data_IF_513261822484
#
_entry.id   IF_513261822484
#
_cell.length_a   1.000
_cell.length_b   1.000
_cell.length_c   1.000
_cell.angle_alpha   90.00
_cell.angle_beta   90.00
_cell.angle_gamma   90.00
#
_symmetry.space_group_name_H-M   'P 1'
#
loop_
_entity.id
_entity.type
_entity.pdbx_description
1 polymer ?
#
# COMPACT_ATOMS: atom_id res chain seq x y z
N UNK A 1 -2.55 8.37 -13.73
CA UNK A 1 -3.65 8.42 -12.27
C UNK A 1 -2.88 9.20 -10.79
N UNK A 2 -3.31 10.13 -10.07
CA UNK A 2 -2.63 10.13 -9.34
C UNK A 2 -3.07 8.97 -8.17
N UNK A 3 -1.69 8.59 -7.90
CA UNK A 3 -1.84 7.44 -6.88
C UNK A 3 -1.21 8.28 -5.12
N UNK A 4 -2.38 7.83 -4.04
CA UNK A 4 -1.82 8.14 -2.93
C UNK A 4 -0.93 6.67 -2.39
N UNK A 5 0.05 7.23 -1.43
CA UNK A 5 0.91 5.73 -1.01
C UNK A 5 1.22 6.08 0.40
N UNK A 6 0.79 5.27 1.35
CA UNK A 6 0.99 5.69 2.46
C UNK A 6 1.84 4.68 3.04
N UNK A 7 2.75 4.55 4.15
CA UNK A 7 3.84 3.44 4.74
C UNK A 7 3.55 3.47 6.23
N UNK A 8 3.30 2.57 6.52
CA UNK A 8 3.13 2.75 8.07
C UNK A 8 4.31 1.87 8.65
N UNK A 9 4.16 1.73 10.19
CA UNK A 9 5.15 1.39 10.50
C UNK A 9 4.95 -0.26 10.66
N UNK A 10 4.23 -1.21 10.32
CA UNK A 10 4.19 -2.43 10.26
C UNK A 10 5.35 -3.08 9.89
N UNK A 11 6.25 -4.04 9.71
CA UNK A 11 6.98 -4.73 9.40
C UNK A 11 6.29 -5.60 7.90
N UNK A 12 7.49 -5.23 7.13
CA UNK A 12 7.43 -5.44 5.61
C UNK A 12 7.18 -3.61 4.84
N UNK A 13 7.77 -2.93 5.67
CA UNK A 13 8.23 -1.87 4.60
C UNK A 13 8.18 -2.09 3.25
N UNK A 14 9.47 -3.06 2.84
CA UNK A 14 10.20 -3.35 1.74
C UNK A 14 8.67 -3.36 0.68
N UNK A 15 7.78 -3.88 1.17
CA UNK A 15 6.31 -3.89 0.09
C UNK A 15 6.21 -2.63 -0.61
N UNK A 16 6.27 -1.83 0.45
CA UNK A 16 5.78 -0.34 0.24
C UNK A 16 6.54 0.33 -0.57
N UNK A 17 8.28 0.17 -0.05
CA UNK A 17 9.56 0.51 -1.14
C UNK A 17 9.71 0.06 -2.39
N UNK A 18 9.36 -1.63 -2.66
CA UNK A 18 8.99 -1.80 -3.74
C UNK A 18 7.54 -1.59 -4.67
N UNK A 19 6.85 -1.22 -4.20
CA UNK A 19 5.57 -0.85 -4.74
C UNK A 19 5.86 0.89 -5.62
N UNK A 20 6.65 1.84 -4.67
CA UNK A 20 7.29 2.94 -5.06
C UNK A 20 8.07 3.24 -6.40
N UNK A 21 9.13 1.78 -6.34
CA UNK A 21 10.46 1.70 -7.24
C UNK A 21 8.99 1.01 -8.39
N UNK A 22 8.13 0.45 -8.69
CA UNK A 22 7.72 -0.22 -9.75
C UNK A 22 6.52 1.06 -10.21
N UNK A 23 6.14 1.61 -9.75
CA UNK A 23 5.20 2.59 -9.81
C UNK A 23 6.38 3.68 -10.14
N UNK A 24 7.49 3.97 -10.03
CA UNK A 24 8.58 5.20 -10.69
C UNK A 24 8.70 4.80 -12.30
N UNK A 25 8.49 3.69 -12.52
CA UNK A 25 8.63 3.57 -13.81
C UNK A 25 7.50 3.38 -14.63
N UNK A 26 6.60 3.97 -14.17
CA UNK A 26 5.14 4.26 -14.93
C UNK A 26 5.09 5.79 -14.99
N UNK A 27 3.88 6.04 -15.95
CA UNK A 27 3.46 7.70 -15.83
C UNK A 27 2.33 8.40 -15.11
N UNK A 28 2.43 7.23 -13.89
CA UNK A 28 1.34 7.72 -12.86
C UNK A 28 1.77 8.79 -11.83
N UNK A 29 1.39 9.41 -11.37
CA UNK A 29 2.07 11.01 -10.41
C UNK A 29 1.81 9.79 -8.89
N UNK A 30 2.98 10.14 -8.49
CA UNK A 30 3.06 9.57 -6.59
C UNK A 30 2.81 10.62 -5.67
N UNK A 31 1.69 10.57 -4.90
CA UNK A 31 2.28 11.11 -3.66
C UNK A 31 2.42 10.38 -2.36
N UNK A 32 3.16 10.33 -2.07
CA UNK A 32 3.86 9.65 -0.76
C UNK A 32 3.32 10.37 0.76
N UNK A 33 2.89 9.10 1.63
CA UNK A 33 3.00 9.78 2.74
C UNK A 33 3.46 8.93 3.88
N UNK A 34 4.42 9.10 4.47
CA UNK A 34 5.54 8.40 5.49
C UNK A 34 5.11 8.68 7.29
N UNK A 35 4.58 7.82 7.97
CA UNK A 35 4.95 7.96 8.72
C UNK A 35 5.98 7.68 9.70
N UNK A 36 6.32 8.32 11.11
CA UNK A 36 6.90 8.18 11.77
C UNK A 36 7.74 7.17 12.21
N UNK A 37 7.14 5.83 12.03
CA UNK A 37 7.32 4.61 12.45
C UNK A 37 7.55 4.24 11.05
N UNK A 38 6.84 4.44 10.27
CA UNK A 38 7.40 3.82 8.51
C UNK A 38 9.14 4.61 8.59
N UNK A 39 9.18 5.22 8.72
CA UNK A 39 10.44 6.18 8.23
C UNK A 39 11.54 5.38 9.01
N UNK A 40 10.93 5.07 10.58
CA UNK A 40 12.15 4.45 11.56
C UNK A 40 12.10 2.87 11.17
N UNK A 41 11.34 2.02 10.74
CA UNK A 41 11.13 0.87 9.80
C UNK A 41 12.04 0.92 8.84
N UNK A 42 12.22 1.82 8.03
CA UNK A 42 13.37 2.24 6.95
C UNK A 42 14.68 1.28 7.25
N UNK A 43 14.98 2.08 8.03
CA UNK A 43 16.37 1.63 8.37
C UNK A 43 16.77 0.74 9.40
N UNK A 44 15.35 0.04 10.12
CA UNK A 44 15.65 -1.09 10.54
C UNK A 44 15.30 -2.24 10.21
N UNK A 45 14.91 -2.74 8.90
CA UNK A 45 14.35 -3.89 8.76
C UNK A 45 15.06 -3.76 6.86
N UNK A 46 15.77 -3.06 6.29
CA UNK A 46 16.60 -2.96 5.02
C UNK A 46 17.59 -2.10 4.82
N UNK A 47 18.06 -2.39 4.00
CA UNK A 47 19.57 -1.17 3.57
C UNK A 47 19.20 0.23 3.42
N UNK A 48 18.02 0.56 2.58
CA UNK A 48 17.32 1.73 2.09
C UNK A 48 17.38 2.71 3.12
N UNK A 49 17.88 3.88 2.27
CA UNK A 49 17.67 5.35 3.20
C UNK A 49 16.46 5.59 3.12
N UNK A 50 16.10 6.61 4.22
CA UNK A 50 14.93 7.32 3.74
C UNK A 50 14.41 8.63 2.50
N UNK A 51 15.81 9.33 2.49
CA UNK A 51 16.28 10.05 1.41
C UNK A 51 15.89 9.17 -0.22
N UNK A 52 16.23 7.89 -0.21
CA UNK A 52 15.92 7.28 -1.40
C UNK A 52 14.41 7.10 -1.67
N UNK A 53 13.83 6.56 -0.14
CA UNK A 53 12.62 6.43 -0.49
C UNK A 53 11.44 7.55 -1.19
N UNK A 54 11.99 8.51 -0.29
CA UNK A 54 11.26 9.79 -0.52
C UNK A 54 11.54 10.65 -1.87
N UNK A 55 12.85 9.99 -2.92
CA UNK A 55 13.01 10.36 -4.15
C UNK A 55 12.08 9.37 -5.11
N UNK A 56 11.55 8.07 -4.53
CA UNK A 56 10.78 7.74 -5.80
C UNK A 56 9.61 8.03 -6.12
N UNK A 57 9.02 8.92 -4.76
CA UNK A 57 8.14 10.10 -4.97
C UNK A 57 7.76 11.02 -5.94
N UNK A 58 6.60 11.27 -6.72
CA UNK A 58 6.51 12.91 -6.91
C UNK A 58 6.23 13.85 -5.83
N UNK A 59 5.65 13.32 -4.66
CA UNK A 59 5.48 14.66 -4.26
C UNK A 59 5.06 13.84 -2.64
N UNK A 60 5.87 14.49 -1.47
CA UNK A 60 5.99 13.72 -0.19
C UNK A 60 5.05 14.80 0.59
N UNK A 61 4.27 14.16 1.75
CA UNK A 61 3.66 14.93 2.47
C UNK A 61 4.10 14.34 3.97
N UNK A 62 4.09 15.26 4.50
CA UNK A 62 4.18 14.97 6.00
C UNK A 62 3.14 14.48 6.65
N UNK A 63 3.03 13.15 7.86
CA UNK A 63 1.83 12.47 8.16
C UNK A 63 0.72 13.48 9.18
N UNK A 64 1.61 14.23 9.77
CA UNK A 64 0.79 15.13 11.01
C UNK A 64 0.19 16.27 9.96
N UNK A 65 0.20 16.57 8.72
CA UNK A 65 0.24 17.43 7.36
C UNK A 65 -1.59 17.63 7.56
N UNK A 66 -2.54 17.95 8.49
CA UNK A 66 -4.06 17.63 7.58
C UNK A 66 -4.61 18.80 6.70
N UNK A 67 -3.47 19.22 6.39
CA UNK A 67 -3.76 20.81 5.80
C UNK A 67 -3.51 19.87 4.51
N UNK A 68 -2.65 19.30 3.95
CA UNK A 68 -2.07 18.66 2.94
C UNK A 68 -3.41 18.50 1.62
N UNK A 69 -3.21 18.95 0.46
CA UNK A 69 -4.03 18.87 -0.55
C UNK A 69 -4.90 17.07 -0.84
N UNK A 70 -4.25 16.36 -0.60
CA UNK A 70 -4.42 14.79 -0.60
C UNK A 70 -5.55 14.54 0.49
N UNK A 71 -5.73 15.66 1.21
CA UNK A 71 -7.04 15.12 2.90
C UNK A 71 -7.81 15.26 1.82
N UNK A 72 -7.98 16.32 0.84
CA UNK A 72 -9.26 16.63 0.16
C UNK A 72 -9.99 15.80 -1.14
N UNK A 73 -11.09 15.17 -0.79
CA UNK A 73 -11.33 14.48 -1.91
C UNK A 73 -11.29 15.51 -3.21
N UNK A 74 -11.32 16.79 -3.17
CA UNK A 74 -11.57 17.72 -4.67
C UNK A 74 -10.03 17.76 -4.72
N UNK A 75 -9.31 17.05 -4.73
CA UNK A 75 -7.64 17.07 -5.22
C UNK A 75 -7.47 15.52 -5.80
N UNK A 76 -8.59 14.80 -5.90
CA UNK A 76 -8.72 13.96 -7.02
C UNK A 76 -7.51 13.05 -7.24
N UNK A 77 -7.36 12.18 -5.93
CA UNK A 77 -6.49 11.08 -5.87
C UNK A 77 -7.13 10.23 -6.70
N UNK A 78 -7.14 9.58 -7.60
CA UNK A 78 -7.47 8.03 -8.63
C UNK A 78 -7.82 6.79 -7.99
N UNK A 79 -6.45 6.43 -7.03
CA UNK A 79 -6.41 5.20 -5.78
C UNK A 79 -5.53 5.63 -4.72
N UNK A 80 -5.69 4.80 -3.35
CA UNK A 80 -5.11 4.97 -2.70
C UNK A 80 -4.38 3.68 -2.15
N UNK A 81 -3.22 3.63 -1.76
CA UNK A 81 -2.64 2.48 -1.33
C UNK A 81 -1.79 2.45 -0.21
N UNK A 82 -1.98 1.82 1.06
CA UNK A 82 -1.14 1.68 2.28
C UNK A 82 -0.60 0.17 2.52
N UNK A 83 0.88 0.34 2.06
CA UNK A 83 1.58 -0.51 2.20
C UNK A 83 3.41 -0.55 3.19
N UNK A 84 3.53 -0.92 4.13
CA UNK A 84 2.24 -1.98 4.77
C UNK A 84 1.36 -1.12 5.48
N UNK A 85 0.51 -1.72 5.77
CA UNK A 85 -0.81 -1.39 6.62
C UNK A 85 -0.92 -1.55 8.05
N UNK A 86 -0.33 -1.03 9.13
CA UNK A 86 -0.44 -1.47 10.55
C UNK A 86 -2.10 -1.53 11.12
N UNK A 87 -2.12 -2.35 12.05
CA UNK A 87 -3.52 -2.64 12.70
C UNK A 87 -3.92 -1.27 13.35
N UNK A 88 -3.13 -0.36 13.70
CA UNK A 88 -3.84 0.70 14.29
C UNK A 88 -4.27 1.59 12.74
N UNK A 89 -3.27 1.97 11.81
CA UNK A 89 -3.95 2.66 10.61
C UNK A 89 -5.11 1.95 10.34
N UNK A 90 -5.52 0.74 10.27
CA UNK A 90 -6.75 -0.14 9.21
C UNK A 90 -7.65 0.03 10.69
N UNK A 91 -7.02 0.38 12.08
CA UNK A 91 -8.61 0.39 13.02
C UNK A 91 -8.72 1.64 13.32
N UNK A 92 -8.13 2.90 12.42
CA UNK A 92 -8.78 4.23 12.02
C UNK A 92 -9.89 4.33 11.12
N UNK A 93 -9.06 3.91 9.95
CA UNK A 93 -10.08 3.32 8.69
C UNK A 93 -11.49 3.10 8.76
N UNK A 94 -11.15 1.79 9.42
CA UNK A 94 -12.52 1.05 9.62
C UNK A 94 -13.79 2.17 10.74
N UNK A 95 -12.78 2.61 11.53
CA UNK A 95 -13.69 3.60 12.55
C UNK A 95 -14.13 5.01 11.87
N UNK A 96 -13.23 5.40 10.69
CA UNK A 96 -13.67 6.82 9.99
C UNK A 96 -12.69 7.45 11.45
N UNK A 97 -11.60 7.56 12.38
CA UNK A 97 -11.03 8.26 12.89
C UNK A 97 -9.52 8.71 12.42
N UNK A 98 -9.90 9.87 11.81
CA UNK A 98 -8.54 10.13 10.80
C UNK A 98 -8.01 11.07 11.55
N UNK A 99 -6.80 10.59 12.51
CA UNK A 99 -5.68 11.26 13.39
C UNK A 99 -4.62 11.38 12.96
N UNK A 100 -4.60 11.27 11.62
CA UNK A 100 -3.32 11.64 10.63
C UNK A 100 -3.39 11.82 9.06
N UNK A 101 -2.91 12.01 7.99
CA UNK A 101 -3.14 12.16 7.07
C UNK A 101 -3.17 10.56 6.21
N UNK A 102 -2.33 9.30 6.56
CA UNK A 102 -2.49 8.20 6.27
C UNK A 102 -4.04 7.60 6.51
N UNK A 103 -4.50 7.70 7.68
CA UNK A 103 -6.13 7.33 7.77
C UNK A 103 -6.98 8.55 6.81
N UNK A 104 -6.45 9.61 7.00
CA UNK A 104 -7.81 10.17 5.89
C UNK A 104 -7.27 10.36 5.21
N UNK A 105 -6.68 9.99 3.88
CA UNK A 105 -6.41 9.73 2.73
C UNK A 105 -7.18 8.09 2.39
N UNK A 106 -7.17 7.62 3.31
CA UNK A 106 -7.92 6.10 3.41
C UNK A 106 -9.50 6.70 3.09
N UNK A 107 -9.90 7.34 4.76
CA UNK A 107 -11.41 7.75 4.44
C UNK A 107 -12.12 8.39 3.49
N UNK A 108 -10.91 9.31 2.29
CA UNK A 108 -11.17 10.05 1.68
C UNK A 108 -11.42 9.00 0.69
N UNK A 109 -11.00 7.77 0.07
CA UNK A 109 -10.62 7.08 -0.72
C UNK A 109 -12.36 6.25 -0.82
N UNK A 110 -12.50 5.78 0.32
CA UNK A 110 -13.88 5.51 0.73
C UNK A 110 -15.17 6.20 0.98
N UNK A 111 -15.07 7.37 1.03
CA UNK A 111 -15.84 8.38 0.64
C UNK A 111 -16.42 9.02 -1.19
N UNK A 112 -15.08 9.05 -1.55
CA UNK A 112 -15.18 9.28 -2.99
C UNK A 112 -15.27 8.16 -3.87
N UNK A 113 -15.46 6.73 -3.25
CA UNK A 113 -15.87 5.64 -4.07
C UNK A 113 -14.33 5.15 -4.94
N UNK A 114 -13.67 5.75 -4.10
CA UNK A 114 -12.13 5.80 -5.16
C UNK A 114 -11.67 3.82 -4.66
N UNK A 115 -10.33 3.23 -5.28
CA UNK A 115 -9.92 2.25 -4.92
C UNK A 115 -8.78 2.44 -3.84
N UNK A 116 -9.30 1.47 -2.93
CA UNK A 116 -8.55 1.73 -1.59
C UNK A 116 -8.04 0.12 -0.91
N UNK A 117 -6.61 0.33 -1.35
CA UNK A 117 -5.67 -0.87 -1.06
C UNK A 117 -5.15 -1.02 0.46
N UNK A 118 -5.30 -2.27 1.13
CA UNK A 118 -4.46 -1.87 2.39
C UNK A 118 -3.71 -3.09 2.62
N UNK A 119 -2.28 -3.66 2.09
CA UNK A 119 -1.62 -4.02 2.16
C UNK A 119 -1.23 -4.48 4.25
N UNK A 120 -2.39 -5.10 4.65
CA UNK A 120 -2.07 -5.13 6.32
C UNK A 120 -1.50 -6.51 6.83
N UNK A 121 -0.44 -6.22 7.35
CA UNK A 121 0.55 -6.91 7.78
C UNK A 121 0.58 -6.58 9.51
N UNK A 122 0.13 -8.31 9.96
CA UNK A 122 -0.22 -8.36 11.68
C UNK A 122 -0.21 -10.16 11.50
N UNK A 123 0.54 -10.62 12.32
CA UNK A 123 0.33 -12.27 12.70
C UNK A 123 0.27 -12.66 14.23
N UNK A 124 -0.02 -13.00 15.12
CA UNK A 124 -1.54 -13.53 14.66
C UNK A 124 -2.79 -12.85 15.14
N UNK A 125 -3.92 -12.86 14.25
CA UNK A 125 -5.16 -11.80 14.12
C UNK A 125 -5.64 -12.33 15.26
N UNK A 126 -6.30 -11.05 16.05
CA UNK A 126 -7.41 -10.96 16.94
C UNK A 126 -8.56 -10.56 16.30
N UNK A 127 -9.89 -11.58 16.80
CA UNK A 127 -10.94 -10.93 16.61
C UNK A 127 -11.25 -9.48 16.23
N UNK A 128 -10.78 -8.56 16.97
CA UNK A 128 -10.72 -6.66 16.76
C UNK A 128 -10.18 -6.53 15.06
N UNK A 129 -9.23 -7.13 15.07
CA UNK A 129 -8.54 -7.07 13.97
C UNK A 129 -9.14 -7.38 12.83
N UNK A 130 -9.74 -8.79 12.41
CA UNK A 130 -10.87 -9.72 11.34
C UNK A 130 -12.11 -8.56 11.80
N UNK A 131 -12.87 -8.29 12.27
CA UNK A 131 -13.81 -7.15 12.48
C UNK A 131 -13.38 -6.08 11.30
N UNK A 132 -12.12 -5.04 12.22
CA UNK A 132 -12.30 -4.23 11.28
C UNK A 132 -11.39 -4.15 9.79
N UNK A 133 -11.32 -5.31 9.48
CA UNK A 133 -10.57 -6.31 7.90
C UNK A 133 -12.34 -6.00 7.46
N UNK A 134 -13.10 -7.13 7.83
CA UNK A 134 -14.39 -6.80 7.68
C UNK A 134 -15.15 -5.26 7.06
N UNK A 135 -15.37 -4.15 8.17
CA UNK A 135 -15.79 -3.20 8.01
C UNK A 135 -15.05 -2.43 6.85
N UNK A 136 -13.95 -2.40 6.68
CA UNK A 136 -13.12 -1.83 5.57
C UNK A 136 -13.73 -2.46 4.39
N UNK A 137 -13.74 -4.23 4.00
CA UNK A 137 -14.21 -4.80 2.87
C UNK A 137 -16.19 -4.53 3.01
N UNK A 138 -16.68 -4.27 3.57
CA UNK A 138 -17.83 -3.97 3.43
C UNK A 138 -17.99 -2.35 3.03
N UNK A 139 -17.51 -1.45 3.28
CA UNK A 139 -17.16 0.10 3.14
C UNK A 139 -16.58 0.20 1.81
N UNK A 140 -16.17 -0.53 1.56
CA UNK A 140 -15.58 -1.13 0.03
C UNK A 140 -13.96 -0.91 -0.64
N UNK A 141 -13.06 -1.26 0.52
CA UNK A 141 -11.59 -1.24 0.57
C UNK A 141 -11.64 -2.43 0.62
N UNK A 142 -10.22 -3.08 -0.50
CA UNK A 142 -9.73 -3.93 -0.17
C UNK A 142 -8.83 -4.52 0.81
N UNK A 143 -8.71 -5.71 1.10
CA UNK A 143 -7.64 -5.68 2.22
C UNK A 143 -6.74 -7.04 1.64
N UNK A 144 -5.32 -6.64 1.39
CA UNK A 144 -4.17 -7.91 0.46
C UNK A 144 -3.44 -7.45 1.68
N UNK A 145 -2.98 -8.44 2.44
CA UNK A 145 -2.05 -9.06 3.27
C UNK A 145 -0.83 -9.84 2.24
N UNK A 146 0.18 -9.13 2.60
CA UNK A 146 0.99 -9.96 1.77
C UNK A 146 1.17 -11.79 1.30
N UNK A 147 0.19 -12.37 1.60
CA UNK A 147 0.62 -13.60 1.45
C UNK A 147 1.24 -14.33 0.28
N UNK A 148 2.31 -14.78 0.77
CA UNK A 148 3.43 -15.38 -0.46
C UNK A 148 2.42 -16.73 -1.10
N UNK A 149 2.53 -16.38 -2.21
CA UNK A 149 2.17 -17.73 -3.62
C UNK A 149 3.51 -18.29 -3.98
N UNK A 150 3.19 -19.85 -3.94
CA UNK A 150 4.17 -20.19 -4.83
C UNK A 150 4.14 -20.76 -5.85
N UNK A 151 2.79 -21.03 -6.23
CA UNK A 151 2.87 -21.64 -7.88
C UNK A 151 3.89 -21.27 -8.64
N UNK A 152 4.28 -19.99 -8.50
CA UNK A 152 5.20 -19.12 -10.01
C UNK A 152 6.78 -19.90 -9.84
N UNK A 153 7.02 -20.19 -8.83
CA UNK A 153 7.96 -21.46 -7.79
C UNK A 153 9.06 -19.99 -7.51
N UNK A 154 9.18 -19.14 -6.82
CA UNK A 154 9.95 -18.12 -6.63
C UNK A 154 11.40 -18.46 -5.99
N UNK A 155 12.13 -18.10 -6.41
CA UNK A 155 14.12 -18.21 -6.35
C UNK A 155 14.28 -17.31 -5.24
N UNK A 156 13.77 -16.29 -5.41
CA UNK A 156 14.15 -15.43 -3.74
C UNK A 156 13.14 -14.52 -3.59
N UNK A 157 13.70 -13.90 -2.21
CA UNK A 157 12.43 -12.76 -1.38
C UNK A 157 11.89 -12.05 -2.07
N UNK A 158 12.76 -11.67 -3.22
CA UNK A 158 12.10 -10.29 -4.36
C UNK A 158 10.95 -10.80 -4.67
N UNK A 159 11.20 -11.80 -5.61
CA UNK A 159 10.22 -12.33 -6.37
C UNK A 159 8.50 -12.40 -5.87
N UNK A 160 9.08 -12.85 -4.23
CA UNK A 160 7.69 -12.91 -3.01
C UNK A 160 7.37 -12.01 -3.21
N UNK A 161 8.08 -10.17 -2.89
CA UNK A 161 7.73 -9.68 -2.80
C UNK A 161 6.60 -8.84 -3.99
N UNK A 162 7.74 -9.00 -5.49
CA UNK A 162 6.92 -8.78 -6.36
C UNK A 162 5.70 -9.23 -7.11
N UNK A 163 5.27 -10.36 -6.35
CA UNK A 163 4.15 -11.25 -6.08
C UNK A 163 3.23 -10.03 -5.65
N UNK A 164 3.73 -9.84 -4.74
CA UNK A 164 2.77 -9.24 -3.63
C UNK A 164 1.67 -8.07 -4.08
N UNK A 165 3.09 -6.69 -4.45
CA UNK A 165 3.12 -5.98 -5.37
C UNK A 165 2.49 -5.50 -6.75
N UNK A 166 2.65 -6.81 -7.16
CA UNK A 166 1.97 -6.83 -8.61
C UNK A 166 0.58 -7.29 -8.05
N UNK A 167 0.13 -8.27 -7.39
CA UNK A 167 -1.38 -7.78 -6.95
C UNK A 167 -2.16 -6.68 -6.79
N UNK A 168 -1.60 -5.82 -6.36
CA UNK A 168 -1.80 -4.40 -5.90
C UNK A 168 -1.66 -3.24 -7.47
N UNK A 169 -0.83 -3.47 -8.50
CA UNK A 169 -0.68 -3.50 -9.82
C UNK A 169 -1.93 -3.92 -10.56
N UNK A 170 -2.53 -5.16 -10.43
CA UNK A 170 -3.52 -5.83 -10.78
C UNK A 170 -5.28 -5.35 -10.32
N UNK A 171 -4.97 -5.06 -9.26
CA UNK A 171 -6.01 -4.30 -8.54
C UNK A 171 -6.43 -3.08 -8.92
N UNK A 172 -5.51 -2.15 -9.38
CA UNK A 172 -5.59 -0.65 -10.22
C UNK A 172 -5.32 -0.96 -11.64
N UNK A 173 -5.77 -2.30 -12.65
CA UNK A 173 -5.34 -2.00 -13.67
C UNK A 173 -4.26 -1.74 -14.08
N UNK A 174 -3.07 -1.72 -13.83
CA UNK A 174 -2.32 -1.26 -14.10
C UNK A 174 -1.13 -2.20 -14.85
N UNK A 175 -1.03 -1.93 -15.83
CA UNK A 175 -0.04 -3.37 -16.91
C UNK A 175 0.72 -3.38 -15.89
N UNK A 176 2.21 -4.48 -16.09
CA UNK A 176 2.94 -5.18 -15.42
C UNK A 176 3.42 -6.68 -15.81
N UNK A 177 4.90 -6.64 -15.33
CA UNK A 177 5.35 -8.08 -15.41
C UNK A 177 6.36 -8.43 -14.17
N UNK A 178 5.49 -8.15 -13.34
CA UNK A 178 5.80 -8.47 -12.17
C UNK A 178 6.25 -9.18 -11.28
N UNK A 179 5.60 -10.76 -12.02
CA UNK A 179 5.27 -12.13 -11.73
C UNK A 179 4.94 -12.77 -12.61
N UNK A 180 5.12 -14.03 -12.41
CA UNK A 180 4.69 -14.64 -13.48
C UNK A 180 3.02 -15.32 -13.16
N UNK A 181 1.93 -15.18 -14.00
CA UNK A 181 0.94 -15.44 -14.21
C UNK A 181 0.86 -17.11 -14.02
N UNK A 182 -0.27 -17.33 -13.52
CA UNK A 182 -0.89 -18.78 -13.28
C UNK A 182 -1.47 -19.02 -14.65
N UNK A 183 -1.28 -20.34 -15.44
CA UNK A 183 -1.61 -21.09 -16.64
C UNK A 183 -0.55 -19.73 -17.82
N UNK A 184 0.56 -19.01 -17.59
CA UNK A 184 1.57 -18.65 -18.52
C UNK A 184 2.34 -18.87 -18.31
N UNK A 185 2.83 -20.51 -18.70
CA UNK A 185 3.98 -21.18 -18.84
C UNK A 185 4.25 -21.22 -19.80
N UNK A 186 5.16 -20.95 -20.44
CA UNK A 186 5.85 -20.99 -21.65
C UNK A 186 5.30 -22.48 -22.23
N UNK A 187 4.40 -22.69 -23.33
CA UNK A 187 3.90 -23.59 -24.22
C UNK A 187 4.13 -25.07 -23.36
N UNK A 188 2.74 -25.17 -22.30
CA UNK A 188 1.83 -26.75 -22.81
C UNK A 188 0.41 -25.93 -22.96
N UNK A 189 -0.57 -25.76 -24.15
CA UNK A 189 -1.32 -26.23 -24.78
C UNK A 189 -2.01 -27.71 -24.21
#
# INVERSE_FOLDING_TARGET
>A
MKIAVGITGASGVVYGIRLLEALKETEHHVSLILSEWGSKTIGLETSYTEDYVLSLADSVYDSGNMAAAVSSGSYGIDATVIAPCSMKTLAGIANGFSDNLIVRIGDVALKERKPLILMVRETPLTLIHLRNMTAVTEAGGIILPPMPGFYHKPQSIDEIINQSVGKVFDMLRIPHHLFTRWGHEDGHE
#
